data_IF_881930684555
#
_entry.id   IF_881930684555
#
_cell.length_a   1.000
_cell.length_b   1.000
_cell.length_c   1.000
_cell.angle_alpha   90.00
_cell.angle_beta   90.00
_cell.angle_gamma   90.00
#
_symmetry.space_group_name_H-M   'P 1'
#
loop_
_entity.id
_entity.type
_entity.pdbx_description
1 polymer ?
#
# COMPACT_ATOMS: atom_id res chain seq x y z
N UNK A 1 -16.79 -2.59 -7.62
CA UNK A 1 -16.42 -1.60 -6.77
C UNK A 1 -16.01 -0.54 -7.22
N UNK A 2 -16.19 1.50 -7.42
CA UNK A 2 -15.85 2.11 -8.19
C UNK A 2 -14.84 2.53 -7.89
N UNK A 3 -13.74 3.34 -8.44
CA UNK A 3 -12.29 3.69 -7.90
C UNK A 3 -12.53 5.28 -7.15
N UNK A 4 -13.70 5.61 -6.76
CA UNK A 4 -13.60 6.99 -5.68
C UNK A 4 -14.36 6.29 -4.27
N UNK A 5 -14.95 5.11 -4.44
CA UNK A 5 -15.62 4.26 -3.37
C UNK A 5 -13.89 3.85 -2.88
N UNK A 6 -13.16 2.96 -3.34
CA UNK A 6 -12.30 2.50 -3.02
C UNK A 6 -11.07 3.17 -2.36
N UNK A 7 -10.80 5.01 -3.53
CA UNK A 7 -10.03 5.63 -3.07
C UNK A 7 -10.22 5.99 -1.64
N UNK A 8 -11.64 6.67 -1.06
CA UNK A 8 -12.30 7.01 -0.10
C UNK A 8 -12.45 5.62 0.98
N UNK A 9 -12.21 4.43 0.46
CA UNK A 9 -11.92 3.26 1.56
C UNK A 9 -10.55 3.32 2.01
N UNK A 10 -9.58 3.47 1.26
CA UNK A 10 -8.01 2.95 0.95
C UNK A 10 -6.72 3.89 1.18
N UNK A 11 -7.31 5.39 0.40
CA UNK A 11 -6.21 6.22 0.61
C UNK A 11 -6.16 7.38 1.20
N UNK A 12 -7.20 7.24 2.31
CA UNK A 12 -8.12 8.88 3.21
C UNK A 12 -8.15 9.63 2.16
N UNK A 13 -8.18 10.27 0.86
CA UNK A 13 -8.04 10.88 0.10
C UNK A 13 -6.69 11.39 -0.74
N UNK A 14 -5.58 10.81 -0.22
CA UNK A 14 -4.10 10.76 -1.13
C UNK A 14 -4.28 10.84 -2.16
N UNK A 15 -3.66 11.61 -3.15
CA UNK A 15 -3.32 11.92 -4.46
C UNK A 15 -2.39 11.27 -4.88
N UNK A 16 -2.75 10.01 -6.13
CA UNK A 16 -1.65 9.22 -6.55
C UNK A 16 -1.32 9.95 -7.85
N UNK A 17 -0.06 10.33 -7.54
CA UNK A 17 0.75 10.77 -8.86
C UNK A 17 1.55 9.84 -10.13
N UNK A 18 1.65 10.52 -11.17
CA UNK A 18 2.22 9.73 -12.17
C UNK A 18 4.04 9.14 -11.80
N UNK A 19 4.48 9.77 -10.76
CA UNK A 19 5.90 8.98 -9.95
C UNK A 19 5.29 7.98 -9.57
N UNK A 20 4.25 7.53 -8.82
CA UNK A 20 3.77 6.24 -7.97
C UNK A 20 3.52 5.22 -9.29
N UNK A 21 3.22 5.20 -10.66
CA UNK A 21 3.17 4.41 -11.38
C UNK A 21 4.51 4.17 -12.10
N UNK A 22 5.51 5.13 -12.19
CA UNK A 22 6.99 4.92 -12.73
C UNK A 22 7.48 3.82 -11.50
N UNK A 23 6.97 4.31 -10.00
CA UNK A 23 7.51 3.53 -9.05
C UNK A 23 7.52 2.10 -9.27
N UNK A 24 6.28 1.44 -9.69
CA UNK A 24 5.75 0.30 -10.13
C UNK A 24 6.26 0.08 -11.10
N UNK A 25 6.60 0.66 -12.26
CA UNK A 25 7.07 -0.22 -13.27
C UNK A 25 8.19 -0.23 -12.94
N UNK A 26 9.49 0.37 -12.27
CA UNK A 26 10.68 -0.47 -11.63
C UNK A 26 10.67 -1.29 -10.74
N UNK A 27 9.58 -1.47 -9.61
CA UNK A 27 9.35 -2.70 -9.27
C UNK A 27 9.66 -4.08 -10.20
N UNK A 28 8.47 -3.71 -11.19
CA UNK A 28 8.18 -4.40 -12.25
C UNK A 28 9.24 -5.17 -13.04
N UNK A 29 10.02 -4.46 -13.74
CA UNK A 29 11.50 -4.69 -14.26
C UNK A 29 12.57 -4.95 -13.47
N UNK A 30 12.53 -5.16 -11.78
CA UNK A 30 13.39 -5.36 -11.31
C UNK A 30 13.14 -7.32 -11.10
N UNK A 31 11.97 -7.53 -11.00
CA UNK A 31 11.11 -8.63 -10.84
C UNK A 31 11.39 -9.62 -12.10
N UNK A 32 11.71 -8.84 -13.60
CA UNK A 32 11.63 -8.93 -14.96
C UNK A 32 12.67 -9.77 -14.83
N UNK A 33 14.01 -8.85 -14.67
CA UNK A 33 15.48 -9.11 -14.50
C UNK A 33 15.90 -10.13 -13.41
N UNK A 34 15.18 -10.27 -12.77
CA UNK A 34 15.01 -11.65 -11.54
C UNK A 34 14.84 -12.85 -12.31
N UNK A 35 13.97 -12.87 -13.17
CA UNK A 35 13.33 -14.31 -13.85
C UNK A 35 12.28 -14.62 -12.78
N UNK A 36 11.57 -13.91 -12.00
CA UNK A 36 10.68 -14.17 -10.68
C UNK A 36 9.53 -14.02 -11.54
N UNK A 37 9.05 -15.36 -12.28
CA UNK A 37 7.34 -15.37 -12.96
C UNK A 37 6.09 -14.70 -12.00
N UNK A 38 6.67 -15.02 -10.59
CA UNK A 38 5.33 -14.83 -9.40
C UNK A 38 5.51 -13.39 -9.63
N UNK A 39 6.73 -12.73 -8.70
CA UNK A 39 7.40 -11.40 -8.36
C UNK A 39 6.56 -10.34 -10.17
N UNK A 40 6.67 -10.82 -11.44
CA UNK A 40 6.46 -10.21 -12.04
C UNK A 40 4.89 -9.56 -13.00
N UNK A 41 4.01 -11.53 -12.24
CA UNK A 41 3.01 -10.77 -12.32
C UNK A 41 2.17 -9.96 -11.26
N UNK A 42 2.51 -10.27 -10.10
CA UNK A 42 2.53 -9.15 -8.92
C UNK A 42 2.42 -7.57 -9.64
N UNK A 43 3.57 -7.42 -9.66
CA UNK A 43 3.71 -6.06 -10.18
C UNK A 43 3.21 -5.33 -11.12
N UNK A 44 3.22 -6.27 -12.14
CA UNK A 44 2.11 -6.19 -13.31
C UNK A 44 0.71 -5.36 -12.92
N UNK A 45 0.22 -6.52 -11.88
CA UNK A 45 -1.04 -6.05 -11.49
C UNK A 45 -0.87 -4.74 -10.92
N UNK A 46 0.39 -4.58 -9.78
CA UNK A 46 0.16 -3.18 -9.14
C UNK A 46 0.64 -1.89 -10.35
N UNK A 47 1.20 -2.67 -11.56
CA UNK A 47 1.54 -0.83 -12.62
C UNK A 47 0.05 -0.61 -12.71
N UNK A 48 -0.68 -1.56 -13.45
CA UNK A 48 -2.16 -1.21 -13.67
C UNK A 48 -3.35 -0.59 -12.81
N UNK A 49 -2.86 -1.21 -11.48
CA UNK A 49 -3.57 -0.54 -10.73
C UNK A 49 -3.39 0.97 -10.26
N UNK A 50 -2.25 1.07 -9.95
CA UNK A 50 -1.41 2.77 -9.95
C UNK A 50 -1.81 3.42 -11.12
N UNK A 51 -1.89 2.86 -12.52
CA UNK A 51 -2.41 3.55 -14.00
C UNK A 51 -3.41 3.89 -13.39
N UNK A 52 -4.78 3.44 -13.03
CA UNK A 52 -5.91 3.44 -12.72
C UNK A 52 -6.47 4.26 -11.76
N UNK A 53 -5.69 4.49 -10.73
CA UNK A 53 -5.73 5.59 -9.90
C UNK A 53 -5.66 6.44 -10.27
N UNK A 54 -4.56 6.96 -11.19
CA UNK A 54 -4.00 7.95 -11.34
C UNK A 54 -4.63 8.36 -12.63
N UNK A 55 -5.26 7.92 -13.61
CA UNK A 55 -6.36 8.19 -14.43
C UNK A 55 -7.27 8.94 -13.75
N UNK A 56 -7.79 8.16 -12.78
CA UNK A 56 -9.03 8.74 -11.76
C UNK A 56 -8.60 9.93 -11.35
N UNK A 57 -7.56 10.15 -10.72
CA UNK A 57 -6.50 11.77 -10.34
C UNK A 57 -6.49 12.95 -11.26
N UNK A 58 -6.13 12.36 -12.53
CA UNK A 58 -5.80 13.25 -13.71
C UNK A 58 -7.08 13.77 -14.27
N UNK A 59 -8.30 12.55 -14.70
CA UNK A 59 -8.64 12.80 -15.60
C UNK A 59 -10.45 12.56 -14.75
N UNK A 60 -10.30 12.24 -13.75
CA UNK A 60 -12.22 12.15 -13.17
C UNK A 60 -12.60 10.41 -13.83
N UNK A 61 -11.83 10.04 -13.78
CA UNK A 61 -12.69 8.38 -14.84
C UNK A 61 -12.70 7.38 -13.48
N UNK A 62 -13.84 7.99 -13.24
CA UNK A 62 -14.21 6.68 -11.77
C UNK A 62 -14.98 5.56 -12.75
N UNK A 63 -14.49 4.50 -13.15
CA UNK A 63 -14.62 2.97 -13.79
C UNK A 63 -14.45 2.08 -12.75
N UNK A 64 -15.12 1.12 -12.97
CA UNK A 64 -14.77 0.01 -11.97
C UNK A 64 -13.55 -0.13 -12.04
N UNK A 65 -13.24 -1.09 -11.00
CA UNK A 65 -11.63 -1.52 -10.56
C UNK A 65 -11.66 -2.80 -11.72
N UNK A 66 -10.44 -2.56 -12.24
CA UNK A 66 -9.90 -3.66 -13.19
C UNK A 66 -10.08 -4.84 -12.89
N UNK A 67 -10.84 -6.01 -13.88
CA UNK A 67 -10.99 -7.24 -13.47
C UNK A 67 -9.28 -7.80 -13.15
N UNK A 68 -8.27 -7.07 -13.60
CA UNK A 68 -6.81 -7.90 -13.64
C UNK A 68 -6.26 -7.12 -12.59
N UNK A 69 -7.17 -5.94 -11.58
CA UNK A 69 -5.84 -5.44 -10.74
C UNK A 69 -6.72 -5.82 -9.63
N UNK A 70 -7.74 -6.72 -9.20
CA UNK A 70 -8.41 -7.44 -8.04
C UNK A 70 -7.79 -7.54 -6.93
N UNK A 71 -6.38 -8.85 -7.40
CA UNK A 71 -5.72 -9.16 -6.33
C UNK A 71 -4.66 -8.04 -5.46
N UNK A 72 -4.29 -7.39 -6.37
CA UNK A 72 -3.56 -5.92 -6.29
C UNK A 72 -4.38 -4.91 -5.00
N UNK A 73 -5.71 -4.99 -5.26
CA UNK A 73 -6.85 -3.74 -4.40
C UNK A 73 -6.91 -4.72 -3.07
N UNK A 74 -7.03 -6.09 -3.55
CA UNK A 74 -7.78 -6.39 -2.16
C UNK A 74 -6.52 -6.81 -1.08
N UNK A 75 -5.06 -6.66 -1.83
CA UNK A 75 -3.53 -6.89 -1.25
C UNK A 75 -3.61 -5.42 -0.46
N UNK A 76 -4.08 -4.49 -0.94
CA UNK A 76 -4.18 -2.87 -0.34
C UNK A 76 -4.96 -3.03 0.41
N UNK A 77 -6.14 -3.98 0.65
CA UNK A 77 -7.26 -3.36 2.02
C UNK A 77 -6.63 -4.41 2.66
N UNK A 78 -6.08 -5.51 2.28
CA UNK A 78 -5.84 -6.66 3.69
C UNK A 78 -4.45 -5.67 4.56
N UNK A 79 -3.76 -4.93 3.73
CA UNK A 79 -2.77 -3.69 4.07
C UNK A 79 -3.09 -3.34 5.58
N UNK A 80 -4.50 -2.20 5.00
CA UNK A 80 -4.90 -1.48 5.98
C UNK A 80 -5.35 -2.36 6.97
N UNK A 81 -5.61 -2.85 7.68
CA UNK A 81 -6.35 -4.01 7.83
C UNK A 81 -5.01 -4.13 9.24
N UNK A 82 -4.05 -4.22 8.69
CA UNK A 82 -2.74 -4.70 9.63
C UNK A 82 -2.21 -3.23 10.19
N UNK A 83 -2.60 -2.27 9.47
CA UNK A 83 -1.88 -1.08 9.76
C UNK A 83 -2.39 -0.02 10.84
N UNK A 84 -3.85 -0.56 10.75
CA UNK A 84 -4.82 -0.01 11.52
C UNK A 84 -4.19 -0.93 13.41
N UNK A 85 -4.13 -2.39 13.10
CA UNK A 85 -4.10 -2.76 14.54
C UNK A 85 -2.04 -2.06 14.88
N UNK A 86 -1.40 -1.72 14.07
CA UNK A 86 -0.23 -1.66 14.30
C UNK A 86 -0.27 0.02 14.74
N UNK A 87 -1.12 0.53 14.11
CA UNK A 87 -1.62 2.81 15.01
C UNK A 87 -2.27 2.21 16.51
N UNK A 88 -3.05 1.50 16.67
CA UNK A 88 -3.76 0.90 17.66
C UNK A 88 -2.51 0.90 18.91
N UNK A 89 -1.81 -0.63 18.44
CA UNK A 89 -0.59 -0.52 19.00
C UNK A 89 0.30 0.23 19.96
N UNK A 90 0.08 1.45 19.08
CA UNK A 90 1.62 2.43 18.83
C UNK A 90 0.72 3.76 19.36
N UNK A 91 -0.24 3.48 20.11
CA UNK A 91 -1.15 4.59 20.60
C UNK A 91 -1.58 5.85 19.48
N UNK A 92 -1.65 5.40 18.18
CA UNK A 92 -2.22 6.05 17.01
C UNK A 92 -3.50 5.95 16.79
N UNK A 93 -4.36 7.09 16.20
CA UNK A 93 -5.69 6.75 15.83
C UNK A 93 -5.41 5.63 14.60
N UNK A 94 -6.14 4.94 14.16
CA UNK A 94 -6.23 3.93 13.06
C UNK A 94 -6.79 5.16 11.62
N UNK A 95 -7.01 5.66 11.86
CA UNK A 95 -6.77 7.01 10.45
C UNK A 95 -5.97 7.75 10.45
N UNK A 96 -5.34 7.86 11.23
CA UNK A 96 -4.04 9.00 11.22
C UNK A 96 -3.45 9.19 10.21
N UNK A 97 -3.27 8.33 9.12
CA UNK A 97 -2.53 8.61 8.24
C UNK A 97 -3.35 7.57 6.62
N UNK A 98 -3.99 6.97 7.03
CA UNK A 98 -4.56 6.41 5.88
C UNK A 98 -3.74 5.39 5.19
N UNK A 99 -2.23 4.71 5.82
CA UNK A 99 -1.39 3.89 5.00
C UNK A 99 -1.44 2.65 5.18
N UNK A 100 -1.14 2.31 3.80
CA UNK A 100 -1.08 0.54 3.38
C UNK A 100 -0.05 0.50 2.71
N UNK A 101 1.54 0.67 3.02
CA UNK A 101 2.30 0.45 2.60
C UNK A 101 2.88 -0.68 3.06
N UNK A 102 4.06 -1.51 2.56
CA UNK A 102 4.11 -2.59 2.96
C UNK A 102 4.37 -2.93 3.78
N UNK A 103 3.69 -3.24 4.78
CA UNK A 103 4.43 -3.52 6.05
C UNK A 103 5.30 -5.03 6.83
N UNK A 104 5.46 -5.84 5.61
CA UNK A 104 6.38 -7.01 5.69
C UNK A 104 7.56 -6.98 6.32
N UNK A 105 7.86 -5.67 5.41
CA UNK A 105 9.53 -5.31 5.97
C UNK A 105 10.01 -4.09 6.50
N UNK A 106 10.45 -4.81 8.14
CA UNK A 106 10.41 -3.91 9.43
C UNK A 106 10.99 -2.60 9.35
N UNK A 107 11.82 -2.26 8.32
CA UNK A 107 12.65 -1.11 7.82
C UNK A 107 11.30 0.25 7.45
N UNK A 108 10.34 -0.67 6.51
CA UNK A 108 9.04 0.24 5.96
C UNK A 108 8.47 0.36 7.14
N UNK A 109 8.09 -0.49 8.16
CA UNK A 109 7.51 0.21 9.49
C UNK A 109 7.82 1.05 10.13
N UNK A 110 9.55 0.95 10.55
CA UNK A 110 9.88 1.66 11.33
C UNK A 110 10.13 3.37 10.54
N UNK A 111 10.69 3.96 9.64
CA UNK A 111 10.46 4.59 8.86
C UNK A 111 9.21 5.64 9.11
N UNK A 112 8.14 4.60 8.56
CA UNK A 112 6.73 4.89 8.65
C UNK A 112 6.28 5.69 9.82
N UNK A 113 6.23 4.99 11.09
CA UNK A 113 5.90 5.15 12.49
C UNK A 113 6.97 6.32 12.84
N UNK A 114 7.90 6.59 13.02
CA UNK A 114 9.26 7.44 12.89
C UNK A 114 8.45 9.16 12.71
N UNK A 115 7.58 9.07 11.78
CA UNK A 115 7.07 9.98 10.82
C UNK A 115 6.11 11.03 12.17
N UNK A 116 5.87 9.78 12.97
CA UNK A 116 4.61 10.21 14.20
C UNK A 116 5.43 10.27 15.25
N UNK A 117 6.13 10.38 15.26
CA UNK A 117 7.20 10.77 16.77
C UNK A 117 7.64 9.36 17.34
N UNK A 118 6.60 8.15 17.30
CA UNK A 118 7.22 6.36 17.77
C UNK A 118 8.66 6.30 17.31
N UNK A 119 9.20 5.45 18.79
CA UNK A 119 10.37 5.53 18.65
C UNK A 119 10.59 4.29 17.95
N UNK A 120 11.90 4.18 17.82
CA UNK A 120 12.28 2.65 16.74
C UNK A 120 12.10 1.21 17.43
N UNK A 121 11.74 1.61 19.14
CA UNK A 121 11.80 -0.04 19.61
C UNK A 121 10.36 -0.46 19.89
N UNK A 122 9.23 1.10 20.21
CA UNK A 122 7.85 0.86 19.57
C UNK A 122 7.66 0.56 18.64
N UNK A 123 8.32 0.90 17.43
CA UNK A 123 7.83 0.50 15.96
C UNK A 123 8.23 -1.04 15.49
N UNK A 124 9.45 -1.43 16.39
CA UNK A 124 9.97 -2.51 16.44
C UNK A 124 9.32 -3.72 17.17
N UNK A 125 8.73 -3.35 18.11
CA UNK A 125 7.90 -4.27 18.79
C UNK A 125 6.27 -4.25 18.19
N UNK A 126 5.68 -3.52 17.77
CA UNK A 126 4.65 -3.66 17.04
C UNK A 126 4.92 -4.11 16.01
N UNK A 127 5.75 -4.32 15.19
CA UNK A 127 6.12 -5.50 14.06
C UNK A 127 6.31 -6.44 14.55
N UNK A 128 7.21 -7.20 15.25
CA UNK A 128 6.77 -8.42 16.28
C UNK A 128 5.65 -8.76 16.38
N UNK A 129 5.23 -7.91 17.56
CA UNK A 129 3.76 -8.19 17.27
C UNK A 129 2.44 -8.83 16.93
N UNK A 130 2.25 -7.81 15.80
CA UNK A 130 0.90 -7.78 14.99
C UNK A 130 1.13 -8.35 13.67
N UNK A 131 2.84 -8.23 12.96
CA UNK A 131 3.07 -8.84 12.34
C UNK A 131 3.61 -9.91 11.92
N UNK A 132 4.75 -10.23 13.13
CA UNK A 132 4.98 -11.97 13.45
C UNK A 132 4.52 -12.38 14.11
N UNK A 133 3.04 -12.09 15.18
CA UNK A 133 2.72 -12.75 15.98
C UNK A 133 3.71 -13.04 17.57
N UNK A 134 4.40 -12.53 17.79
CA UNK A 134 5.49 -12.70 18.84
C UNK A 134 5.50 -11.70 20.08
#
# INVERSE_FOLDING_TARGET
>A
MQISQYIKEYTCGKRIFFIDVISEIIEFLVEVIKFNKTGIKEEFEDVLHFLQLWLYYRFGLDSEIWRITRNSVKKFMDRKLVWNKIYTFVGLPENVSGYVGNYNKIKKVVNHLQKFDISREKAEAAFNKIVLGR
#
